data_IF_188501018459
#
_entry.id   IF_188501018459
#
_cell.length_a   1.000
_cell.length_b   1.000
_cell.length_c   1.000
_cell.angle_alpha   90.00
_cell.angle_beta   90.00
_cell.angle_gamma   90.00
#
_symmetry.space_group_name_H-M   'P 1'
#
loop_
_entity.id
_entity.type
_entity.pdbx_description
1 polymer ?
#
# COMPACT_ATOMS: atom_id res chain seq x y z
N UNK A 1 13.31 -21.24 1.57
CA UNK A 1 12.36 -22.48 2.10
C UNK A 1 12.17 -21.11 3.14
N UNK A 2 11.17 -21.55 3.21
CA UNK A 2 10.65 -20.91 4.89
C UNK A 2 11.38 -21.32 6.34
N UNK A 3 11.76 -20.62 7.14
CA UNK A 3 12.88 -20.72 8.15
C UNK A 3 12.05 -21.80 9.42
N UNK A 4 10.51 -21.14 9.57
CA UNK A 4 9.83 -21.83 10.58
C UNK A 4 8.29 -22.61 9.78
N UNK A 5 8.22 -23.79 9.93
CA UNK A 5 7.02 -24.30 10.12
C UNK A 5 5.30 -23.80 10.76
N UNK A 6 4.56 -23.70 9.45
CA UNK A 6 3.26 -23.11 10.54
C UNK A 6 2.62 -22.93 11.57
N UNK A 7 3.12 -24.40 11.82
CA UNK A 7 2.41 -25.41 13.31
C UNK A 7 3.18 -24.73 14.47
N UNK A 8 4.94 -24.04 14.26
CA UNK A 8 5.38 -23.81 15.07
C UNK A 8 5.50 -22.47 15.47
N UNK A 9 4.76 -21.79 15.05
CA UNK A 9 4.58 -19.84 14.87
C UNK A 9 3.91 -20.00 16.43
N UNK A 10 4.79 -19.59 16.98
CA UNK A 10 3.82 -19.10 18.58
C UNK A 10 3.74 -17.15 18.26
N UNK A 11 2.77 -17.07 19.05
CA UNK A 11 2.35 -15.26 18.90
C UNK A 11 3.96 -14.33 19.11
N UNK A 12 4.58 -15.17 20.75
CA UNK A 12 5.85 -14.26 20.48
C UNK A 12 7.11 -14.28 19.50
N UNK A 13 7.00 -15.25 18.43
CA UNK A 13 7.84 -15.10 17.48
C UNK A 13 7.26 -14.28 16.64
N UNK A 14 5.75 -14.12 16.53
CA UNK A 14 5.02 -13.43 15.29
C UNK A 14 5.36 -11.88 15.92
N UNK A 15 5.28 -11.41 16.98
CA UNK A 15 5.52 -10.55 17.83
C UNK A 15 6.82 -9.66 17.50
N UNK A 16 7.88 -10.58 17.53
CA UNK A 16 9.30 -10.37 17.33
C UNK A 16 9.55 -10.32 15.74
N UNK A 17 9.20 -11.19 14.99
CA UNK A 17 8.98 -10.69 13.76
C UNK A 17 8.04 -9.01 13.06
N UNK A 18 7.52 -9.54 13.46
CA UNK A 18 6.57 -7.90 13.14
C UNK A 18 7.52 -6.70 13.85
N UNK A 19 8.13 -6.87 14.93
CA UNK A 19 9.15 -5.54 15.90
C UNK A 19 9.97 -5.35 14.85
N UNK A 20 10.78 -6.76 14.26
CA UNK A 20 12.09 -6.89 13.28
C UNK A 20 11.80 -5.99 12.16
N UNK A 21 10.63 -5.94 11.18
CA UNK A 21 9.71 -5.66 9.96
C UNK A 21 9.56 -3.79 10.28
N UNK A 22 9.26 -3.72 11.59
CA UNK A 22 8.66 -2.04 11.62
C UNK A 22 9.53 -0.85 11.59
N UNK A 23 10.47 -0.98 11.79
CA UNK A 23 11.72 -0.15 11.64
C UNK A 23 12.01 0.08 10.37
N UNK A 24 11.56 -0.95 9.45
CA UNK A 24 12.41 -0.86 7.93
C UNK A 24 11.36 -0.46 6.91
N UNK A 25 9.73 -0.42 7.04
CA UNK A 25 8.98 -0.22 6.32
C UNK A 25 7.83 0.41 7.08
N UNK A 26 7.46 1.29 5.76
CA UNK A 26 5.78 2.03 6.59
C UNK A 26 4.95 1.09 7.02
N UNK A 27 4.58 2.10 8.00
CA UNK A 27 3.16 1.67 8.73
C UNK A 27 2.28 0.79 8.40
N UNK A 28 1.49 1.08 7.06
CA UNK A 28 0.68 0.89 5.96
C UNK A 28 1.12 -0.57 5.61
N UNK A 29 2.50 -0.84 5.18
CA UNK A 29 2.91 -1.90 4.55
C UNK A 29 3.12 -3.01 5.74
N UNK A 30 3.51 -2.57 6.89
CA UNK A 30 3.36 -3.56 7.99
C UNK A 30 1.49 -4.40 8.25
N UNK A 31 0.83 -3.52 8.46
CA UNK A 31 -0.39 -3.41 8.68
C UNK A 31 -1.01 -4.62 7.54
N UNK A 32 -0.46 -4.89 6.11
CA UNK A 32 -0.68 -5.16 5.02
C UNK A 32 -0.08 -6.40 5.15
N UNK A 33 0.71 -6.83 5.90
CA UNK A 33 1.66 -7.92 5.82
C UNK A 33 1.04 -8.56 7.40
N UNK A 34 0.43 -7.88 8.73
CA UNK A 34 -0.37 -8.84 9.19
C UNK A 34 -1.52 -9.46 8.58
N UNK A 35 -2.29 -8.42 7.70
CA UNK A 35 -3.33 -8.76 7.49
C UNK A 35 -3.50 -10.30 6.53
N UNK A 36 -2.32 -9.93 5.59
CA UNK A 36 -2.25 -11.12 4.87
C UNK A 36 -1.61 -12.23 5.47
N UNK A 37 -1.32 -12.31 6.70
CA UNK A 37 -0.51 -13.47 7.48
C UNK A 37 -1.84 -13.77 8.37
N UNK A 38 -2.62 -12.54 8.52
CA UNK A 38 -3.73 -13.47 9.58
C UNK A 38 -5.08 -14.12 8.55
N UNK A 39 -5.04 -14.22 7.31
CA UNK A 39 -5.50 -14.49 6.03
C UNK A 39 -5.37 -16.03 6.26
N UNK A 40 -3.76 -15.96 6.06
CA UNK A 40 -3.07 -17.13 6.05
C UNK A 40 -3.56 -18.32 7.24
N UNK A 41 -3.51 -17.98 8.28
CA UNK A 41 -3.56 -18.36 9.48
C UNK A 41 -5.19 -18.90 9.80
N UNK A 42 -6.09 -17.95 9.60
CA UNK A 42 -7.50 -18.43 9.53
C UNK A 42 -7.83 -19.44 8.83
N UNK A 43 -7.19 -19.80 7.49
CA UNK A 43 -7.09 -20.83 6.14
C UNK A 43 -6.88 -21.55 7.21
N UNK A 44 -5.47 -21.81 7.55
CA UNK A 44 -4.17 -22.89 8.12
C UNK A 44 -5.24 -23.06 9.55
N UNK A 45 -6.20 -22.73 10.70
CA UNK A 45 -7.04 -23.04 11.72
C UNK A 45 -8.49 -23.70 10.58
N UNK A 46 -8.89 -23.65 9.46
CA UNK A 46 -10.00 -24.31 8.89
C UNK A 46 -9.66 -25.94 8.33
N UNK A 47 -8.13 -25.53 7.87
CA UNK A 47 -7.43 -26.93 7.66
C UNK A 47 -7.21 -27.76 8.95
N UNK A 48 -6.83 -27.42 9.79
CA UNK A 48 -6.57 -28.19 11.22
C UNK A 48 -4.87 -28.30 11.53
N UNK A 49 -4.84 -27.46 10.53
CA UNK A 49 -3.08 -27.13 10.68
C UNK A 49 -2.82 -26.67 11.80
N UNK A 50 -2.99 -25.35 12.50
CA UNK A 50 -2.87 -24.84 13.89
C UNK A 50 -3.96 -24.64 14.57
N UNK A 51 -4.28 -24.54 15.51
CA UNK A 51 -5.62 -24.43 16.96
C UNK A 51 -5.94 -23.00 16.99
N UNK A 52 -4.60 -21.93 16.92
CA UNK A 52 -4.92 -20.64 17.31
C UNK A 52 -4.45 -19.77 16.41
N UNK A 53 -4.64 -18.41 15.72
CA UNK A 53 -3.95 -17.50 15.23
C UNK A 53 -2.72 -17.15 16.08
N UNK A 54 -1.51 -16.99 15.52
CA UNK A 54 -0.34 -16.43 16.39
C UNK A 54 -0.40 -14.59 15.95
N UNK A 55 -1.40 -14.12 15.20
CA UNK A 55 -1.46 -12.64 14.53
C UNK A 55 -2.48 -12.27 15.26
N UNK A 56 -3.32 -12.69 16.51
CA UNK A 56 -4.02 -12.07 17.02
C UNK A 56 -3.54 -11.41 18.56
N UNK A 57 -4.46 -9.96 18.63
CA UNK A 57 -3.75 -9.23 19.43
C UNK A 57 -2.23 -8.41 19.22
N UNK A 58 -1.52 -8.69 17.81
CA UNK A 58 -0.41 -8.11 17.36
C UNK A 58 -0.43 -6.72 17.55
N UNK A 59 0.58 -6.01 18.16
CA UNK A 59 0.61 -5.00 18.37
C UNK A 59 1.63 -4.32 17.36
N UNK A 60 1.24 -3.71 16.43
CA UNK A 60 2.06 -3.00 15.19
C UNK A 60 2.56 -1.56 15.99
N UNK A 61 4.00 -1.39 15.74
CA UNK A 61 4.75 -0.66 16.34
C UNK A 61 4.62 0.57 16.09
N UNK A 62 4.43 1.98 16.46
CA UNK A 62 4.25 3.06 15.48
C UNK A 62 5.59 4.01 15.63
N UNK A 63 6.07 3.89 14.64
CA UNK A 63 7.25 4.89 14.14
C UNK A 63 7.13 6.06 14.62
N UNK A 64 7.83 6.79 15.79
CA UNK A 64 7.78 8.10 16.37
C UNK A 64 8.59 8.98 14.99
N UNK A 65 7.64 9.69 14.50
CA UNK A 65 8.51 10.43 13.22
C UNK A 65 9.23 11.41 13.89
N UNK A 66 10.21 11.51 13.51
CA UNK A 66 11.44 12.60 13.67
C UNK A 66 10.99 13.50 12.87
N UNK A 67 12.01 14.95 13.69
CA UNK A 67 11.78 15.89 13.21
C UNK A 67 11.92 15.92 11.56
N UNK A 68 13.04 15.44 11.10
CA UNK A 68 13.52 15.38 10.28
C UNK A 68 12.74 14.13 8.81
N UNK A 69 12.39 13.06 9.23
CA UNK A 69 11.05 12.65 8.62
C UNK A 69 9.75 13.38 8.04
N UNK A 70 9.62 14.64 8.85
CA UNK A 70 7.83 15.27 9.06
C UNK A 70 8.53 16.75 7.74
N UNK A 71 9.90 16.81 7.92
CA UNK A 71 10.78 18.26 7.17
C UNK A 71 10.41 17.58 6.03
N UNK A 72 10.89 16.39 5.47
CA UNK A 72 11.32 15.34 4.44
C UNK A 72 9.73 14.90 3.82
N UNK A 73 8.37 14.61 4.10
CA UNK A 73 7.51 14.51 4.00
C UNK A 73 6.30 15.92 3.71
N UNK A 74 6.73 16.62 3.33
CA UNK A 74 6.15 17.67 2.87
C UNK A 74 6.40 16.64 0.60
N UNK A 75 4.75 16.12 1.17
CA UNK A 75 4.74 15.33 0.32
C UNK A 75 3.60 16.67 -0.80
N UNK A 76 4.72 17.29 -1.67
CA UNK A 76 3.99 18.59 -2.16
C UNK A 76 3.05 17.65 -2.93
N UNK A 77 2.19 17.77 -2.91
CA UNK A 77 0.66 17.39 -3.69
C UNK A 77 0.62 18.08 -4.58
N UNK A 78 1.56 17.47 -6.02
CA UNK A 78 1.86 18.71 -7.18
C UNK A 78 0.38 17.72 -7.31
N UNK A 79 -0.43 18.84 -7.67
CA UNK A 79 -1.92 18.50 -8.56
C UNK A 79 -1.22 19.14 -9.78
N UNK A 80 -1.69 18.45 -10.83
CA UNK A 80 -1.16 19.86 -12.29
C UNK A 80 -2.55 21.03 -12.26
N UNK A 81 -1.30 21.83 -11.85
CA UNK A 81 -2.28 23.24 -12.32
C UNK A 81 -2.44 23.32 -13.81
N UNK A 82 -3.52 24.12 -14.26
CA UNK A 82 -4.64 24.32 -14.91
C UNK A 82 -4.05 23.69 -16.71
N UNK A 83 -2.96 25.05 -16.20
CA UNK A 83 -2.06 25.12 -17.79
C UNK A 83 -1.24 23.71 -17.86
N UNK A 84 -1.01 23.18 -16.79
CA UNK A 84 -0.03 21.93 -16.88
C UNK A 84 -0.91 20.25 -17.46
N UNK A 85 -2.09 20.64 -16.55
CA UNK A 85 -3.41 19.89 -16.94
C UNK A 85 -3.66 20.29 -18.81
N UNK A 86 -3.48 21.33 -19.13
CA UNK A 86 -4.10 21.40 -20.35
C UNK A 86 -2.65 20.92 -21.85
N UNK A 87 -1.59 21.26 -21.02
CA UNK A 87 -0.59 20.57 -21.64
C UNK A 87 -0.33 19.63 -21.78
N UNK A 88 -0.55 18.29 -20.59
CA UNK A 88 -0.75 17.09 -21.14
C UNK A 88 -1.69 16.75 -21.77
N UNK A 89 -3.36 17.07 -21.68
CA UNK A 89 -4.30 16.50 -22.40
C UNK A 89 -3.79 16.65 -24.12
N UNK A 90 -3.32 17.95 -24.28
CA UNK A 90 -3.06 18.17 -25.58
C UNK A 90 -2.12 17.40 -26.10
N UNK A 91 -0.79 16.63 -25.21
CA UNK A 91 -0.11 16.22 -25.54
C UNK A 91 -0.58 14.82 -25.79
N UNK A 92 -1.52 13.99 -24.87
CA UNK A 92 -1.97 12.90 -25.48
C UNK A 92 -2.79 12.84 -26.73
N UNK A 93 -3.17 14.52 -26.59
CA UNK A 93 -4.45 14.11 -27.65
C UNK A 93 -3.00 14.20 -29.50
N UNK A 94 -1.79 14.77 -29.29
CA UNK A 94 -1.25 14.90 -30.72
C UNK A 94 -0.46 13.47 -30.81
N UNK A 95 0.26 12.79 -29.54
CA UNK A 95 1.36 12.14 -29.23
C UNK A 95 0.97 10.76 -28.65
N UNK A 96 -0.64 10.69 -28.07
CA UNK A 96 -0.74 9.69 -27.40
C UNK A 96 -0.99 8.41 -28.36
N UNK A 97 -0.96 7.02 -27.66
CA UNK A 97 -1.57 6.31 -28.28
C UNK A 97 -2.82 6.04 -28.51
N UNK A 98 -3.34 4.83 -29.46
CA UNK A 98 -4.58 4.93 -29.86
C UNK A 98 -5.19 4.27 -28.35
N UNK A 99 -6.24 4.82 -28.16
CA UNK A 99 -7.19 4.68 -27.19
C UNK A 99 -6.79 5.56 -26.35
N UNK A 100 -5.71 6.01 -25.63
CA UNK A 100 -6.08 7.08 -24.94
C UNK A 100 -6.35 8.55 -24.85
N UNK A 101 -6.94 8.89 -25.85
CA UNK A 101 -7.74 9.99 -26.34
C UNK A 101 -9.52 9.74 -25.02
N UNK A 102 -9.81 8.37 -25.15
CA UNK A 102 -11.04 7.77 -24.83
C UNK A 102 -10.70 7.31 -23.49
N UNK A 103 -9.42 6.63 -22.81
CA UNK A 103 -9.49 6.53 -21.38
C UNK A 103 -9.26 7.47 -21.15
N UNK A 104 -8.86 8.69 -21.02
CA UNK A 104 -8.99 10.05 -20.38
C UNK A 104 -10.25 10.82 -20.31
N UNK A 105 -11.23 10.79 -21.28
CA UNK A 105 -12.74 10.75 -21.10
C UNK A 105 -13.35 10.03 -20.45
N UNK A 106 -12.87 8.99 -20.07
CA UNK A 106 -13.53 7.77 -19.39
C UNK A 106 -13.34 8.29 -17.82
N UNK A 107 -11.72 8.53 -17.43
CA UNK A 107 -11.42 9.14 -16.16
C UNK A 107 -12.07 10.38 -15.69
N UNK A 108 -12.71 10.99 -16.40
CA UNK A 108 -13.56 11.87 -16.05
C UNK A 108 -13.07 13.22 -16.21
N UNK A 109 -12.17 13.18 -16.99
CA UNK A 109 -11.43 14.66 -17.84
C UNK A 109 -12.08 15.44 -19.04
N UNK A 110 -13.77 14.95 -18.92
CA UNK A 110 -14.55 15.01 -19.86
C UNK A 110 -14.94 16.34 -19.72
N UNK A 111 -15.24 16.70 -18.95
CA UNK A 111 -15.51 18.45 -18.58
C UNK A 111 -14.32 19.11 -18.87
N UNK A 112 -12.85 18.98 -19.28
CA UNK A 112 -11.82 19.91 -19.46
C UNK A 112 -11.84 20.03 -20.84
N UNK A 113 -12.11 18.74 -21.64
CA UNK A 113 -11.66 18.51 -22.55
C UNK A 113 -12.76 19.31 -23.83
N UNK A 114 -13.79 19.42 -22.86
CA UNK A 114 -15.30 20.20 -23.88
C UNK A 114 -14.74 21.66 -23.92
N UNK A 115 -13.58 22.31 -22.96
CA UNK A 115 -13.62 23.23 -22.97
C UNK A 115 -12.02 24.29 -23.62
N UNK A 116 -11.39 23.30 -24.02
CA UNK A 116 -10.16 22.78 -24.52
C UNK A 116 -10.69 23.34 -26.46
#
# INVERSE_FOLDING_TARGET
>A
MASVPIPKIRHSYYQKTINKIAPDYARTNVQGVNTTANMISRQAIKDKVIKDNPGTDVIIPKKRKTVEDIESNKIEKKDLEREELEKFLNAVIEKGLANDRDMIKHLGFKIILSSL
#
